data_IF_161971500415
#
_entry.id   IF_161971500415
#
_cell.length_a   1.000
_cell.length_b   1.000
_cell.length_c   1.000
_cell.angle_alpha   90.00
_cell.angle_beta   90.00
_cell.angle_gamma   90.00
#
_symmetry.space_group_name_H-M   'P 1'
#
loop_
_entity.id
_entity.type
_entity.pdbx_description
1 polymer ?
#
# COMPACT_ATOMS: atom_id res chain seq x y z
N UNK A 1 -25.99 -5.67 28.82
CA UNK A 1 -26.32 -6.64 27.48
C UNK A 1 -25.08 -6.69 26.44
N UNK A 2 -24.81 -7.63 26.00
CA UNK A 2 -24.38 -8.44 24.80
C UNK A 2 -25.05 -7.89 23.52
N UNK A 3 -24.37 -6.99 22.66
CA UNK A 3 -24.73 -6.94 21.62
C UNK A 3 -24.66 -8.06 20.76
N UNK A 4 -25.19 -8.88 19.99
CA UNK A 4 -25.11 -9.71 19.33
C UNK A 4 -24.57 -8.98 17.64
N UNK A 5 -23.57 -8.60 17.69
CA UNK A 5 -23.10 -8.49 16.29
C UNK A 5 -23.80 -9.44 15.26
N UNK A 6 -24.57 -8.81 14.41
CA UNK A 6 -25.39 -9.50 13.24
C UNK A 6 -23.68 -9.81 12.31
N UNK A 7 -23.40 -10.98 11.95
CA UNK A 7 -22.57 -11.32 11.09
C UNK A 7 -23.26 -11.29 9.56
N UNK A 8 -23.83 -9.91 8.92
CA UNK A 8 -23.53 -9.39 7.95
C UNK A 8 -21.92 -9.07 7.11
N UNK A 9 -21.51 -10.39 6.58
CA UNK A 9 -20.62 -9.93 5.74
C UNK A 9 -20.24 -8.70 5.61
N UNK A 10 -19.25 -7.18 5.87
CA UNK A 10 -18.97 -6.26 5.42
C UNK A 10 -17.77 -6.66 4.14
N UNK A 11 -18.40 -6.10 2.90
CA UNK A 11 -17.49 -6.22 1.61
C UNK A 11 -17.14 -5.39 2.08
N UNK A 12 -15.86 -5.21 2.05
CA UNK A 12 -14.94 -4.31 2.31
C UNK A 12 -13.48 -4.12 1.28
N UNK A 13 -13.32 -2.76 0.64
CA UNK A 13 -12.66 -2.76 -0.26
C UNK A 13 -11.31 -2.22 0.25
N UNK A 14 -10.29 -2.46 0.35
CA UNK A 14 -8.93 -1.41 0.70
C UNK A 14 -8.18 -1.17 -0.52
N UNK A 15 -7.61 -0.28 -0.74
CA UNK A 15 -7.24 0.24 -2.04
C UNK A 15 -5.76 0.74 -1.97
N UNK A 16 -4.73 0.18 -2.28
CA UNK A 16 -3.63 0.96 -2.38
C UNK A 16 -3.16 1.17 -3.45
N UNK A 17 -1.46 2.11 -3.76
CA UNK A 17 -0.86 2.65 -4.49
C UNK A 17 -0.35 1.46 -5.23
N UNK A 18 0.33 0.86 -4.11
CA UNK A 18 1.41 -0.18 -4.35
C UNK A 18 1.05 -2.00 -4.21
N UNK A 19 1.38 -2.78 -4.94
CA UNK A 19 1.02 -3.94 -5.16
C UNK A 19 1.43 -4.46 -3.76
N UNK A 20 2.77 -4.38 -3.11
CA UNK A 20 2.88 -5.18 -2.16
C UNK A 20 2.17 -4.38 -0.72
N UNK A 21 1.75 -3.59 -1.22
CA UNK A 21 0.74 -3.13 0.29
C UNK A 21 -0.77 -3.90 -0.16
N UNK A 22 -1.04 -3.52 -1.34
CA UNK A 22 -2.16 -4.55 -1.35
C UNK A 22 -2.11 -6.27 -0.77
N UNK A 23 -1.02 -6.62 -0.76
CA UNK A 23 -0.27 -8.13 -0.96
C UNK A 23 0.01 -8.17 0.96
N UNK A 24 0.24 -7.46 1.52
CA UNK A 24 0.36 -7.48 2.56
C UNK A 24 -1.39 -6.99 3.72
N UNK A 25 -1.74 -6.17 3.31
CA UNK A 25 -2.94 -6.41 3.73
C UNK A 25 -4.02 -7.91 3.34
N UNK A 26 -3.50 -8.24 2.41
CA UNK A 26 -4.69 -9.23 2.19
C UNK A 26 -3.72 -10.59 3.24
N UNK A 27 -2.43 -10.42 3.38
CA UNK A 27 -2.13 -11.24 3.90
C UNK A 27 -2.21 -10.94 5.72
N UNK A 28 -2.41 -9.58 6.15
CA UNK A 28 -2.85 -9.80 7.36
C UNK A 28 -4.54 -9.97 7.92
N UNK A 29 -5.11 -9.50 6.73
CA UNK A 29 -6.95 -10.07 7.11
C UNK A 29 -6.91 -11.65 6.91
N UNK A 30 -6.41 -12.19 5.96
CA UNK A 30 -6.58 -13.24 5.60
C UNK A 30 -5.82 -14.51 6.88
N UNK A 31 -5.01 -13.83 7.28
CA UNK A 31 -4.67 -14.44 9.12
C UNK A 31 -5.84 -14.29 10.39
N UNK A 32 -6.54 -13.20 10.00
CA UNK A 32 -7.67 -12.77 10.89
C UNK A 32 -8.66 -13.50 10.27
N UNK A 33 -9.32 -13.30 9.48
CA UNK A 33 -10.45 -13.84 8.77
C UNK A 33 -10.98 -14.83 8.27
N UNK A 34 -9.95 -15.93 7.73
CA UNK A 34 -9.54 -17.12 6.83
C UNK A 34 -9.32 -16.51 5.16
N UNK A 35 -8.44 -17.43 4.92
CA UNK A 35 -8.06 -16.96 3.43
C UNK A 35 -9.34 -17.35 1.85
N UNK A 36 -10.36 -17.84 2.70
CA UNK A 36 -11.86 -17.95 1.78
C UNK A 36 -12.19 -16.64 1.97
N UNK A 37 -12.18 -15.52 2.89
CA UNK A 37 -13.18 -14.73 2.72
C UNK A 37 -12.39 -13.48 2.18
N UNK A 38 -11.01 -13.44 1.67
CA UNK A 38 -10.44 -12.15 1.45
C UNK A 38 -10.06 -12.55 0.35
N UNK A 39 -10.16 -11.70 -1.00
CA UNK A 39 -9.44 -11.30 -2.19
C UNK A 39 -8.13 -10.52 -3.16
N UNK A 40 -7.92 -10.85 -3.40
CA UNK A 40 -6.31 -10.21 -3.56
C UNK A 40 -6.27 -9.72 -5.42
N UNK A 41 -6.88 -8.54 -5.66
CA UNK A 41 -6.63 -8.04 -7.33
C UNK A 41 -5.68 -6.90 -7.11
N UNK A 42 -4.69 -7.32 -7.98
CA UNK A 42 -3.60 -6.16 -8.36
C UNK A 42 -3.70 -6.81 -9.95
N UNK A 43 -2.83 -5.87 -10.67
CA UNK A 43 -2.55 -6.06 -12.13
C UNK A 43 -1.23 -7.23 -12.46
N UNK A 44 -1.06 -7.98 -11.51
CA UNK A 44 -0.05 -9.35 -11.78
C UNK A 44 -0.86 -10.55 -10.84
N UNK A 45 -1.29 -10.71 -9.68
CA UNK A 45 -1.76 -11.26 -8.80
C UNK A 45 -3.13 -11.06 -9.01
N UNK A 46 -4.54 -12.49 -8.62
CA UNK A 46 -5.59 -12.19 -8.83
C UNK A 46 -6.01 -13.90 -7.82
N UNK A 47 -6.79 -13.18 -6.63
CA UNK A 47 -6.39 -14.58 -5.90
C UNK A 47 -8.45 -14.07 -5.23
N UNK A 48 -9.59 -14.93 -6.03
CA UNK A 48 -10.53 -15.00 -5.68
C UNK A 48 -11.44 -16.03 -5.49
N UNK A 49 -11.49 -16.19 -3.53
CA UNK A 49 -12.74 -16.90 -3.32
C UNK A 49 -14.00 -16.83 -3.71
N UNK A 50 -14.67 -17.78 -3.93
CA UNK A 50 -16.24 -18.13 -3.95
C UNK A 50 -16.67 -17.21 -3.25
N UNK A 51 -16.21 -17.33 -1.86
CA UNK A 51 -16.82 -16.65 -0.66
C UNK A 51 -16.31 -15.11 0.01
N UNK A 52 -15.49 -14.55 -0.99
CA UNK A 52 -14.61 -13.49 -0.70
C UNK A 52 -15.69 -12.25 -0.68
N UNK A 53 -15.72 -11.72 0.57
CA UNK A 53 -16.39 -10.72 1.07
C UNK A 53 -15.63 -9.54 1.15
N UNK A 54 -14.16 -9.75 1.44
CA UNK A 54 -12.66 -8.55 1.88
C UNK A 54 -12.24 -8.61 0.48
N UNK A 55 -11.92 -7.40 -0.19
CA UNK A 55 -11.31 -7.00 -1.33
C UNK A 55 -9.88 -6.15 -0.78
N UNK A 56 -8.53 -7.25 -1.42
CA UNK A 56 -7.60 -6.13 -1.38
C UNK A 56 -7.08 -5.74 -2.67
N UNK A 57 -7.19 -4.73 -2.93
CA UNK A 57 -6.86 -4.68 -4.78
C UNK A 57 -6.10 -3.14 -4.78
N UNK A 58 -5.13 -2.99 -5.68
CA UNK A 58 -4.63 -1.80 -6.40
C UNK A 58 -5.48 -1.09 -7.05
N UNK A 59 -4.89 0.23 -6.55
CA UNK A 59 -6.57 1.41 -7.60
C UNK A 59 -7.09 1.27 -8.87
N UNK A 60 -6.02 0.72 -9.77
CA UNK A 60 -6.14 0.39 -11.26
C UNK A 60 -7.00 -1.01 -11.23
N UNK A 61 -7.13 -1.99 -10.85
CA UNK A 61 -7.59 -3.38 -10.48
C UNK A 61 -8.59 -3.98 -10.18
N UNK A 62 -9.38 -2.56 -9.08
CA UNK A 62 -10.29 -3.09 -8.78
C UNK A 62 -11.63 -2.68 -9.75
N UNK A 63 -12.93 -4.16 -9.16
CA UNK A 63 -14.14 -4.02 -9.82
C UNK A 63 -14.74 -2.77 -9.23
N UNK A 64 -15.18 -2.22 -10.43
CA UNK A 64 -16.14 -0.91 -10.63
C UNK A 64 -17.26 -1.28 -10.45
N UNK A 65 -18.17 -2.36 -10.68
CA UNK A 65 -19.47 -2.78 -11.04
C UNK A 65 -19.68 -3.69 -9.50
N UNK A 66 -18.75 -3.47 -8.76
CA UNK A 66 -19.36 -4.45 -7.59
C UNK A 66 -19.51 -3.31 -6.11
N UNK A 67 -21.07 -3.71 -5.70
CA UNK A 67 -21.50 -2.90 -4.53
C UNK A 67 -21.07 -3.82 -3.50
N UNK A 68 -20.43 -2.69 -2.71
CA UNK A 68 -19.69 -2.96 -1.15
C UNK A 68 -20.63 -2.08 -0.01
N UNK A 69 -20.33 -2.19 1.03
CA UNK A 69 -20.70 -1.76 2.18
C UNK A 69 -19.72 -0.50 2.36
N UNK A 70 -18.44 -0.93 2.26
CA UNK A 70 -17.55 0.50 2.90
C UNK A 70 -16.41 0.08 1.69
N UNK A 71 -15.93 1.35 1.20
CA UNK A 71 -14.95 1.56 0.57
C UNK A 71 -13.60 2.52 1.50
N UNK A 72 -12.71 1.63 1.07
CA UNK A 72 -11.05 2.75 1.95
C UNK A 72 -10.40 2.85 0.56
N UNK A 73 -10.03 4.24 0.29
CA UNK A 73 -9.11 4.40 -0.98
C UNK A 73 -7.62 5.38 0.01
N UNK A 74 -7.02 4.66 -0.47
CA UNK A 74 -5.24 5.00 0.40
C UNK A 74 -4.60 5.63 -0.24
N UNK A 75 -3.89 6.82 -0.13
CA UNK A 75 -2.85 7.80 -0.59
C UNK A 75 -3.50 8.58 -1.65
N UNK A 76 -4.49 9.36 -1.76
CA UNK A 76 -5.69 10.05 -2.48
C UNK A 76 -4.68 11.12 -2.71
N UNK A 77 -4.04 11.41 -2.82
CA UNK A 77 -2.61 12.64 -2.70
C UNK A 77 -2.09 12.22 -4.44
N UNK A 78 -2.37 10.73 -4.46
CA UNK A 78 -1.45 10.80 -5.48
C UNK A 78 -2.63 11.11 -6.76
N UNK A 79 -3.34 11.38 -6.64
CA UNK A 79 -4.70 12.05 -8.00
C UNK A 79 -3.73 13.31 -8.21
N UNK A 80 -3.05 13.64 -7.44
CA UNK A 80 -2.28 15.04 -8.35
C UNK A 80 -0.87 14.33 -9.09
N UNK A 81 -0.94 13.51 -9.16
CA UNK A 81 0.53 12.43 -9.85
C UNK A 81 -0.21 13.14 -11.53
N UNK A 82 1.01 13.29 -12.63
CA UNK A 82 0.44 13.20 -13.86
C UNK A 82 0.24 11.94 -14.28
N UNK A 83 1.00 11.10 -14.26
CA UNK A 83 0.48 9.47 -15.18
C UNK A 83 -0.08 9.03 -14.40
N UNK A 84 -1.04 8.73 -13.43
CA UNK A 84 -1.67 7.90 -12.54
C UNK A 84 -3.01 8.90 -11.78
N UNK A 85 -3.01 9.66 -11.90
CA UNK A 85 -3.86 10.72 -11.01
C UNK A 85 -5.12 10.46 -11.64
N UNK A 86 -5.41 10.77 -12.89
CA UNK A 86 -6.56 10.40 -13.60
C UNK A 86 -7.54 9.30 -13.27
N UNK A 87 -6.59 7.98 -12.67
CA UNK A 87 -7.27 6.76 -12.16
C UNK A 87 -7.58 7.39 -10.74
N UNK A 88 -7.38 7.83 -10.13
CA UNK A 88 -7.26 8.20 -8.29
C UNK A 88 -8.25 9.49 -8.62
N UNK A 89 -8.85 10.26 -9.04
CA UNK A 89 -9.50 11.02 -9.16
C UNK A 89 -10.77 10.59 -10.15
N UNK A 90 -10.73 9.49 -10.44
CA UNK A 90 -12.05 9.08 -10.92
C UNK A 90 -12.83 8.19 -10.17
N UNK A 91 -11.95 7.23 -9.42
CA UNK A 91 -12.49 6.75 -7.89
C UNK A 91 -12.86 7.35 -6.42
N UNK A 92 -12.07 8.39 -6.84
CA UNK A 92 -12.69 9.85 -6.02
C UNK A 92 -13.91 10.00 -6.05
N UNK A 93 -14.47 10.64 -7.56
CA UNK A 93 -15.37 10.59 -8.05
C UNK A 93 -16.44 9.73 -8.19
N UNK A 94 -16.46 8.65 -7.98
CA UNK A 94 -17.16 7.54 -8.44
C UNK A 94 -17.44 6.56 -7.67
N UNK A 95 -16.47 5.96 -7.25
CA UNK A 95 -16.62 4.95 -5.89
C UNK A 95 -16.68 4.96 -4.71
N UNK A 96 -18.45 4.49 -4.44
CA UNK A 96 -18.90 4.97 -3.21
C UNK A 96 -19.05 3.43 -2.38
N UNK A 97 -18.71 3.01 -0.87
CA UNK A 97 -19.82 2.23 -0.60
C UNK A 97 -21.19 2.69 0.05
N UNK A 98 -21.90 1.56 -0.12
CA UNK A 98 -23.03 1.85 0.71
C UNK A 98 -23.55 2.23 2.18
N UNK A 99 -22.49 2.16 2.89
CA UNK A 99 -22.59 2.62 3.98
C UNK A 99 -21.62 3.58 4.51
N UNK A 100 -20.39 3.47 3.84
CA UNK A 100 -19.38 4.07 4.23
C UNK A 100 -18.12 4.18 2.97
N UNK A 101 -17.51 5.18 2.86
CA UNK A 101 -16.34 5.62 1.87
C UNK A 101 -15.52 6.35 2.68
N UNK A 102 -14.30 5.78 2.55
CA UNK A 102 -13.05 6.44 3.43
C UNK A 102 -12.03 7.00 2.58
N UNK A 103 -11.26 8.07 2.18
CA UNK A 103 -10.41 8.79 1.92
C UNK A 103 -9.54 8.57 2.69
N UNK A 104 -7.94 8.03 2.57
CA UNK A 104 -6.70 8.41 3.50
C UNK A 104 -5.70 9.02 2.77
N UNK A 105 -5.16 9.47 3.25
CA UNK A 105 -4.31 10.57 2.47
C UNK A 105 -3.38 11.56 2.93
N UNK A 106 -2.21 12.89 2.69
CA UNK A 106 -1.68 13.72 3.32
C UNK A 106 -2.75 14.69 3.07
N UNK A 107 -2.24 16.11 4.23
CA UNK A 107 -3.26 17.02 3.97
C UNK A 107 -3.17 17.98 2.79
N UNK A 108 -2.06 17.29 2.05
CA UNK A 108 -1.97 18.32 0.80
C UNK A 108 -3.25 18.14 0.02
N UNK A 109 -3.96 17.07 -0.12
CA UNK A 109 -5.16 16.65 -0.76
C UNK A 109 -6.44 17.64 -0.14
N UNK A 110 -6.45 18.07 0.57
CA UNK A 110 -7.55 18.15 1.84
C UNK A 110 -8.94 19.16 0.79
N UNK A 111 -8.17 20.54 0.62
CA UNK A 111 -8.86 21.52 -0.12
C UNK A 111 -9.61 20.96 -1.78
N UNK A 112 -8.61 20.15 -2.10
CA UNK A 112 -9.26 19.58 -3.38
C UNK A 112 -10.24 18.29 -3.02
N UNK A 113 -9.70 18.14 -1.82
CA UNK A 113 -11.15 16.85 -1.69
C UNK A 113 -12.57 17.41 -1.31
N UNK A 114 -12.54 18.42 -0.46
CA UNK A 114 -13.55 19.43 0.01
C UNK A 114 -14.18 19.64 -1.58
N UNK A 115 -13.72 20.05 -2.29
CA UNK A 115 -14.40 20.59 -3.62
C UNK A 115 -15.05 19.18 -4.93
N UNK A 116 -14.18 18.30 -4.37
CA UNK A 116 -14.14 17.04 -5.18
C UNK A 116 -15.85 16.32 -4.84
N UNK A 117 -15.84 16.13 -3.44
CA UNK A 117 -16.56 15.24 -2.74
C UNK A 117 -17.57 16.11 -1.93
N UNK A 118 -18.97 16.82 -2.24
CA UNK A 118 -19.83 17.27 -1.20
C UNK A 118 -20.17 16.72 -0.02
N UNK A 119 -20.08 17.31 1.18
CA UNK A 119 -20.25 17.33 2.64
C UNK A 119 -19.23 15.81 2.83
N UNK A 120 -17.64 15.86 2.69
CA UNK A 120 -16.59 15.33 3.15
C UNK A 120 -16.63 15.55 4.47
N UNK A 121 -16.55 14.45 5.52
CA UNK A 121 -15.95 14.79 6.96
C UNK A 121 -14.62 14.74 6.82
N UNK A 122 -13.74 15.64 7.38
CA UNK A 122 -12.05 15.16 6.99
C UNK A 122 -11.99 15.03 8.92
N UNK A 123 -11.18 14.35 8.89
CA UNK A 123 -10.49 14.33 10.75
C UNK A 123 -9.09 14.18 10.34
N UNK A 124 -8.30 14.99 10.65
CA UNK A 124 -6.98 14.72 10.97
C UNK A 124 -6.26 14.36 11.74
N UNK A 125 -5.11 13.06 11.85
CA UNK A 125 -4.55 12.37 12.95
C UNK A 125 -3.19 13.10 13.00
N UNK A 126 -2.24 12.97 13.85
CA UNK A 126 -0.72 13.39 14.24
C UNK A 126 -0.22 11.95 13.57
N UNK A 127 0.96 12.26 12.78
CA UNK A 127 1.76 11.45 12.70
C UNK A 127 2.28 10.36 13.84
N UNK A 128 1.91 9.24 14.35
CA UNK A 128 2.72 8.71 15.46
C UNK A 128 3.99 8.04 15.75
N UNK A 129 5.00 8.60 14.52
CA UNK A 129 6.23 8.21 14.44
C UNK A 129 6.58 9.80 14.72
N UNK A 130 7.50 10.23 15.52
CA UNK A 130 8.70 11.11 15.15
C UNK A 130 9.39 11.17 13.84
N UNK A 131 9.77 11.85 12.81
CA UNK A 131 10.75 12.02 11.65
C UNK A 131 11.63 12.94 12.51
N UNK A 132 13.14 13.03 12.36
CA UNK A 132 14.27 14.16 12.14
C UNK A 132 14.86 13.45 11.35
N UNK A 133 15.77 14.99 10.42
CA UNK A 133 16.51 14.83 9.72
C UNK A 133 17.82 14.58 10.36
N UNK A 134 18.46 13.22 10.02
CA UNK A 134 19.91 13.05 10.80
C UNK A 134 21.18 13.56 9.38
N UNK A 135 20.37 14.71 8.64
CA UNK A 135 21.86 14.81 7.74
C UNK A 135 22.27 13.57 6.61
N UNK A 136 22.94 14.58 5.76
CA UNK A 136 23.43 13.92 4.67
C UNK A 136 24.49 12.50 5.16
N UNK A 137 24.82 11.27 4.50
CA UNK A 137 25.12 9.94 5.10
C UNK A 137 25.80 9.36 4.12
N UNK A 138 27.17 9.30 3.83
CA UNK A 138 27.51 7.81 2.94
C UNK A 138 26.84 6.49 2.95
N UNK A 139 26.40 6.30 1.82
CA UNK A 139 25.67 4.60 1.63
C UNK A 139 26.47 3.59 2.51
N UNK A 140 28.01 3.58 3.02
CA UNK A 140 28.86 2.71 3.80
C UNK A 140 28.36 2.83 5.71
N UNK A 141 27.60 4.30 5.79
CA UNK A 141 27.56 4.59 6.75
C UNK A 141 25.98 4.59 7.65
N UNK A 142 25.09 3.50 6.85
CA UNK A 142 23.89 4.08 7.43
C UNK A 142 23.70 2.80 8.66
N UNK A 143 22.91 3.10 9.28
CA UNK A 143 22.49 2.27 10.71
C UNK A 143 21.78 0.85 9.59
N UNK A 144 21.70 -0.04 10.48
CA UNK A 144 21.15 -1.52 10.45
C UNK A 144 19.99 -1.01 10.37
N UNK A 145 18.98 -1.73 9.96
CA UNK A 145 17.05 -1.88 9.21
C UNK A 145 17.32 0.15 8.74
N UNK A 146 17.59 -0.03 7.89
CA UNK A 146 17.84 1.51 6.56
C UNK A 146 17.33 0.48 5.52
N UNK A 147 16.11 1.53 5.04
CA UNK A 147 15.84 1.42 3.50
C UNK A 147 16.52 2.50 2.94
N UNK A 148 16.65 2.27 1.73
CA UNK A 148 16.88 3.32 0.56
C UNK A 148 16.32 3.40 -0.69
N UNK A 149 16.15 4.59 -0.89
CA UNK A 149 14.96 4.76 -1.94
C UNK A 149 15.80 5.22 -2.97
N UNK A 150 16.26 4.84 -4.52
CA UNK A 150 16.91 5.18 -5.52
C UNK A 150 15.54 5.66 -6.52
N UNK A 151 15.92 5.86 -7.33
CA UNK A 151 15.43 6.76 -8.82
C UNK A 151 15.24 6.06 -10.26
N UNK A 152 16.17 5.29 -9.98
CA UNK A 152 16.29 4.03 -11.12
C UNK A 152 16.63 2.79 -10.53
N UNK A 153 16.54 1.86 -11.63
CA UNK A 153 17.06 0.47 -11.79
C UNK A 153 18.24 0.49 -11.82
N UNK A 154 19.13 1.08 -11.78
CA UNK A 154 20.56 0.99 -11.72
C UNK A 154 21.50 1.44 -10.70
N UNK A 155 20.72 2.34 -9.62
CA UNK A 155 21.04 3.20 -8.69
C UNK A 155 20.43 1.93 -7.71
N UNK A 156 19.58 1.22 -7.73
CA UNK A 156 18.90 0.02 -6.48
C UNK A 156 19.90 -0.64 -6.89
N UNK A 157 20.50 -1.31 -7.65
CA UNK A 157 21.60 -2.69 -7.78
C UNK A 157 22.79 -1.84 -7.50
N UNK A 158 23.68 -0.75 -8.13
CA UNK A 158 24.49 -0.39 -8.02
C UNK A 158 24.38 -0.03 -5.96
N UNK A 159 23.43 0.50 -5.42
CA UNK A 159 23.71 0.83 -4.24
C UNK A 159 23.24 -0.36 -3.64
N UNK A 160 22.70 -1.87 -3.56
CA UNK A 160 22.92 -3.08 -3.53
C UNK A 160 24.08 -3.87 -3.61
N UNK A 161 24.56 -3.56 -4.91
CA UNK A 161 26.10 -3.93 -4.47
C UNK A 161 27.16 -3.26 -3.41
N UNK A 162 26.87 -1.94 -3.32
CA UNK A 162 27.88 -1.40 -2.40
C UNK A 162 27.65 -1.53 -0.87
N UNK A 163 26.58 -2.23 -0.76
CA UNK A 163 25.83 -2.13 0.73
C UNK A 163 26.24 -4.17 0.80
N UNK A 164 26.41 -4.85 -0.21
CA UNK A 164 26.80 -6.27 -0.07
C UNK A 164 28.26 -6.18 0.06
N UNK A 165 29.14 -5.83 -0.90
CA UNK A 165 30.51 -5.60 -0.18
C UNK A 165 30.92 -5.28 0.82
N UNK A 166 30.47 -4.09 1.84
CA UNK A 166 30.51 -3.20 2.87
C UNK A 166 29.81 -3.68 3.74
N UNK A 167 28.75 -3.68 4.09
CA UNK A 167 27.60 -3.86 5.07
C UNK A 167 27.14 -5.46 5.29
N UNK A 168 27.50 -6.09 4.42
CA UNK A 168 26.67 -7.77 4.60
C UNK A 168 25.66 -7.99 3.23
N UNK A 169 24.52 -6.93 3.28
CA UNK A 169 24.05 -7.79 2.19
C UNK A 169 22.30 -6.87 2.09
N UNK A 170 21.78 -6.69 1.32
CA UNK A 170 20.46 -5.75 1.18
C UNK A 170 19.57 -6.57 0.04
N UNK A 171 18.28 -6.50 0.29
CA UNK A 171 16.93 -6.49 -0.40
C UNK A 171 17.27 -5.85 -1.41
N UNK A 172 16.24 -6.59 -1.97
CA UNK A 172 16.06 -5.40 -3.43
C UNK A 172 14.32 -5.53 -3.89
N UNK A 173 14.21 -4.05 -3.87
CA UNK A 173 12.55 -4.24 -4.24
C UNK A 173 12.33 -3.22 -5.48
N UNK A 174 11.46 -3.68 -6.59
CA UNK A 174 11.44 -2.72 -7.72
C UNK A 174 10.30 -3.46 -8.68
N UNK A 175 9.51 -2.81 -8.93
CA UNK A 175 9.04 -3.35 -10.05
C UNK A 175 9.15 -4.28 -11.11
N UNK A 176 10.20 -4.40 -11.55
CA UNK A 176 10.71 -5.56 -12.65
C UNK A 176 10.59 -6.70 -12.21
N UNK A 177 11.06 -6.99 -10.44
CA UNK A 177 10.83 -7.94 -10.06
C UNK A 177 9.47 -9.02 -9.80
N UNK A 178 9.38 -10.48 -10.40
CA UNK A 178 8.66 -10.84 -10.21
C UNK A 178 7.44 -10.70 -8.66
N UNK A 179 6.33 -11.02 -8.77
CA UNK A 179 5.81 -10.92 -7.44
C UNK A 179 6.30 -12.06 -6.19
N UNK A 180 6.44 -12.75 -6.15
CA UNK A 180 7.76 -14.62 -5.58
C UNK A 180 8.85 -13.51 -4.93
N UNK A 181 9.26 -12.86 -6.40
CA UNK A 181 10.71 -12.95 -5.96
C UNK A 181 10.73 -11.49 -5.27
N UNK A 182 9.64 -10.04 -4.86
CA UNK A 182 9.81 -9.27 -4.50
C UNK A 182 9.53 -9.63 -2.79
N UNK A 183 8.08 -10.36 -2.67
CA UNK A 183 7.72 -10.74 -1.54
C UNK A 183 8.91 -11.19 -0.54
N UNK A 184 9.47 -12.49 -1.68
CA UNK A 184 11.21 -12.77 -0.43
C UNK A 184 11.61 -11.78 -0.07
N UNK A 185 11.94 -10.70 -0.94
CA UNK A 185 13.59 -9.92 -0.74
C UNK A 185 12.65 -9.16 0.40
N UNK A 186 11.54 -8.50 0.55
CA UNK A 186 10.74 -8.39 1.62
C UNK A 186 10.64 -8.83 2.98
N UNK A 187 10.60 -10.52 3.09
CA UNK A 187 10.31 -11.58 3.90
C UNK A 187 11.97 -11.06 4.28
N UNK A 188 13.38 -11.18 3.55
CA UNK A 188 14.61 -11.48 4.27
C UNK A 188 14.66 -9.75 5.09
N UNK A 189 14.01 -8.70 4.49
CA UNK A 189 14.49 -7.73 5.65
C UNK A 189 13.42 -7.79 6.92
N UNK A 190 12.53 -8.25 6.65
CA UNK A 190 11.30 -8.04 7.90
C UNK A 190 11.90 -8.93 8.63
N UNK A 191 12.43 -10.34 8.75
CA UNK A 191 12.94 -11.19 9.35
C UNK A 191 14.05 -10.76 9.86
N UNK A 192 15.11 -9.63 9.60
CA UNK A 192 16.59 -9.38 9.78
C UNK A 192 17.56 -10.25 8.76
N UNK A 193 17.26 -10.87 8.22
CA UNK A 193 18.42 -11.98 7.51
C UNK A 193 19.12 -10.60 6.93
N UNK A 194 18.47 -9.41 6.22
CA UNK A 194 19.35 -8.44 6.23
C UNK A 194 18.78 -7.16 6.57
N UNK A 195 19.76 -6.41 6.69
CA UNK A 195 19.85 -5.05 7.46
C UNK A 195 19.16 -3.99 6.35
N UNK A 196 19.57 -4.01 5.50
CA UNK A 196 18.95 -3.49 4.27
C UNK A 196 18.54 -3.34 3.17
N UNK A 197 17.28 -2.03 2.79
CA UNK A 197 16.63 -2.58 1.53
C UNK A 197 16.70 -1.36 0.69
N UNK A 198 16.84 -1.82 -0.32
CA UNK A 198 16.96 -0.95 -1.50
C UNK A 198 15.97 -1.25 -2.41
N UNK A 199 14.98 0.21 -2.97
CA UNK A 199 13.88 -0.08 -3.37
C UNK A 199 13.89 1.50 -4.49
N UNK A 200 13.26 1.37 -5.32
CA UNK A 200 12.62 1.86 -6.60
C UNK A 200 11.75 3.11 -6.27
N UNK A 201 11.89 4.85 -6.24
CA UNK A 201 10.95 5.37 -6.20
C UNK A 201 9.77 5.13 -7.03
N UNK A 202 8.69 4.68 -6.67
CA UNK A 202 7.35 4.93 -7.47
C UNK A 202 6.83 6.17 -7.92
#
# INVERSE_FOLDING_TARGET
>A
STRKESSAALDVYKRQPLRLLARENYDKISKTLGKDKVALITGEEKIIPKNASYFCCTVEAMPIEKNVEFIGIDEVQISSDYERGYIFTDRILHSRGSKETIFLGADTIKSKLKSLVPNVRIEGRPRMSALSYSGRKKVTRLRNRSAIVAFSAADVYTIADIIRNQLGGAAIVMGALSPRTRNSQVEMYENGEVDYLSLIHI
#
